data_IF_885392528407
#
_entry.id   IF_885392528407
#
_cell.length_a   1.000
_cell.length_b   1.000
_cell.length_c   1.000
_cell.angle_alpha   90.00
_cell.angle_beta   90.00
_cell.angle_gamma   90.00
#
_symmetry.space_group_name_H-M   'P 1'
#
loop_
_entity.id
_entity.type
_entity.pdbx_description
1 polymer ?
#
# COMPACT_ATOMS: atom_id res chain seq x y z
N UNK A 1 -0.90 12.09 2.23
CA UNK A 1 -1.41 11.92 0.56
C UNK A 1 -0.40 12.51 -0.21
N UNK A 2 -0.18 11.81 -1.69
CA UNK A 2 0.71 11.81 -2.58
C UNK A 2 0.40 13.68 -3.18
N UNK A 3 1.23 14.23 -3.38
CA UNK A 3 0.83 15.86 -4.12
C UNK A 3 0.24 15.63 -5.67
N UNK A 4 0.50 16.71 -5.98
CA UNK A 4 -0.77 16.25 -7.46
C UNK A 4 0.99 16.00 -8.72
N UNK A 5 2.06 16.48 -8.03
CA UNK A 5 3.55 16.37 -9.04
C UNK A 5 3.78 15.27 -8.64
N UNK A 6 3.79 14.60 -7.83
CA UNK A 6 4.13 13.11 -6.95
C UNK A 6 3.52 12.30 -7.93
N UNK A 7 2.06 12.49 -7.89
CA UNK A 7 1.22 11.85 -8.63
C UNK A 7 1.39 11.27 -10.43
N UNK A 8 1.74 12.40 -10.71
CA UNK A 8 2.24 12.68 -12.04
C UNK A 8 3.57 11.62 -12.77
N UNK A 9 4.52 11.93 -11.89
CA UNK A 9 5.70 11.51 -12.05
C UNK A 9 5.59 9.62 -12.06
N UNK A 10 4.64 9.41 -10.70
CA UNK A 10 4.67 8.03 -10.54
C UNK A 10 3.85 7.34 -12.42
N UNK A 11 2.91 8.26 -12.41
CA UNK A 11 2.05 7.99 -13.75
C UNK A 11 2.91 7.84 -15.01
N UNK A 12 3.78 8.42 -15.14
CA UNK A 12 4.73 8.69 -16.03
C UNK A 12 5.55 7.60 -15.93
N UNK A 13 6.25 7.03 -14.58
CA UNK A 13 7.10 6.33 -14.28
C UNK A 13 6.32 4.56 -14.88
N UNK A 14 5.15 4.51 -14.28
CA UNK A 14 4.31 3.58 -15.06
C UNK A 14 4.20 3.36 -16.38
N UNK A 15 4.36 4.38 -17.04
CA UNK A 15 3.76 4.35 -18.72
C UNK A 15 5.14 3.98 -19.37
N UNK A 16 6.46 4.49 -18.38
CA UNK A 16 7.57 4.26 -19.50
C UNK A 16 8.31 2.61 -19.33
N UNK A 17 7.96 2.26 -17.54
CA UNK A 17 8.01 0.91 -16.85
C UNK A 17 7.70 1.02 -15.90
N UNK A 18 6.60 -0.21 -16.03
CA UNK A 18 5.95 -0.07 -14.79
C UNK A 18 6.43 -1.46 -13.47
N UNK A 19 7.80 -2.25 -14.34
CA UNK A 19 8.42 -3.17 -12.99
C UNK A 19 8.68 -2.34 -12.36
N UNK A 20 9.35 -1.48 -12.10
CA UNK A 20 10.24 -0.49 -10.72
C UNK A 20 8.79 -0.52 -10.03
N UNK A 21 7.86 0.47 -10.01
CA UNK A 21 7.36 0.66 -9.54
C UNK A 21 6.19 -0.58 -8.97
N UNK A 22 6.11 -0.93 -9.79
CA UNK A 22 5.44 -2.50 -9.46
C UNK A 22 5.65 -3.61 -8.23
N UNK A 23 7.23 -3.71 -8.15
CA UNK A 23 7.90 -4.16 -7.91
C UNK A 23 7.82 -3.65 -6.50
N UNK A 24 7.96 -2.21 -5.96
CA UNK A 24 7.90 -0.97 -5.07
C UNK A 24 6.45 -1.40 -3.67
N UNK A 25 5.12 -1.58 -4.91
CA UNK A 25 4.45 -1.52 -4.68
C UNK A 25 4.11 -2.81 -4.07
N UNK A 26 4.40 -4.65 -4.78
CA UNK A 26 4.50 -5.50 -4.30
C UNK A 26 5.23 -5.38 -2.80
N UNK A 27 6.37 -4.77 -2.79
CA UNK A 27 7.21 -5.10 -0.90
C UNK A 27 6.51 -4.04 0.02
N UNK A 28 5.64 -3.00 -0.35
CA UNK A 28 4.94 -2.00 0.73
C UNK A 28 3.64 -2.85 0.63
N UNK A 29 2.96 -3.83 0.08
CA UNK A 29 1.81 -4.42 0.62
C UNK A 29 2.42 -6.14 1.66
N UNK A 30 3.45 -6.23 1.54
CA UNK A 30 4.22 -7.39 2.26
C UNK A 30 4.81 -7.18 3.25
N UNK A 31 5.20 -6.12 3.09
CA UNK A 31 5.32 -5.50 4.44
C UNK A 31 4.27 -4.76 5.13
N UNK A 32 3.17 -4.35 5.15
CA UNK A 32 1.76 -3.83 5.53
C UNK A 32 1.11 -5.22 6.48
N UNK A 33 1.10 -6.25 5.42
CA UNK A 33 0.85 -7.79 6.06
C UNK A 33 1.59 -8.42 7.27
N UNK A 34 3.19 -8.15 7.31
CA UNK A 34 3.63 -8.33 8.24
C UNK A 34 3.45 -7.59 9.41
N UNK A 35 3.73 -6.65 9.42
CA UNK A 35 3.28 -5.13 10.50
C UNK A 35 1.72 -5.47 11.18
N UNK A 36 1.00 -5.88 10.45
CA UNK A 36 -0.58 -6.12 10.71
C UNK A 36 -0.36 -7.69 11.57
N UNK A 37 0.65 -8.82 10.58
CA UNK A 37 0.47 -9.98 11.48
C UNK A 37 1.38 -9.67 13.10
N UNK A 38 2.73 -8.86 12.99
CA UNK A 38 3.55 -8.63 14.30
C UNK A 38 2.69 -7.95 15.19
N UNK A 39 1.19 -7.11 15.07
CA UNK A 39 0.58 -6.57 16.02
C UNK A 39 -0.35 -7.85 16.75
N UNK A 40 -0.82 -8.47 15.44
CA UNK A 40 -2.32 -9.73 16.08
C UNK A 40 -1.40 -10.39 17.19
N UNK A 41 0.02 -10.84 16.54
CA UNK A 41 0.98 -11.59 17.60
C UNK A 41 1.22 -11.27 18.86
N UNK A 42 1.17 -9.90 18.93
CA UNK A 42 1.89 -9.28 19.98
C UNK A 42 0.25 -9.14 20.99
N UNK A 43 -0.97 -9.30 20.62
CA UNK A 43 -2.33 -8.60 20.72
C UNK A 43 -2.27 -7.54 20.97
N UNK A 44 -1.74 -6.26 19.97
CA UNK A 44 -1.86 -4.96 20.06
C UNK A 44 -2.63 -4.86 18.75
N UNK A 45 -2.91 -5.84 17.98
CA UNK A 45 -4.29 -4.86 16.77
C UNK A 45 -4.90 -4.14 17.26
N UNK A 46 -5.37 -2.95 16.38
CA UNK A 46 -6.50 -2.38 16.45
C UNK A 46 -7.66 -3.18 15.76
N UNK A 47 -8.82 -2.80 16.29
CA UNK A 47 -10.44 -3.53 15.96
C UNK A 47 -10.24 -3.26 14.35
N UNK A 48 -10.31 -2.61 13.46
CA UNK A 48 -10.19 -2.54 12.16
C UNK A 48 -9.42 -3.19 11.45
N UNK A 49 -8.65 -4.11 12.15
CA UNK A 49 -7.95 -4.63 11.62
C UNK A 49 -8.31 -5.88 10.28
N UNK A 50 -8.92 -6.04 10.11
CA UNK A 50 -9.47 -7.64 9.27
C UNK A 50 -10.31 -6.60 8.22
N UNK A 51 -11.33 -5.38 8.58
CA UNK A 51 -11.33 -4.72 7.29
C UNK A 51 -9.88 -3.90 6.83
N UNK A 52 -9.11 -3.16 7.46
CA UNK A 52 -7.70 -3.22 6.72
C UNK A 52 -7.35 -3.67 5.81
N UNK A 53 -6.88 -4.95 6.67
CA UNK A 53 -6.30 -5.78 6.16
C UNK A 53 -7.27 -6.44 4.38
N UNK A 54 -8.30 -6.46 4.48
CA UNK A 54 -9.06 -6.68 3.40
C UNK A 54 -9.12 -5.52 2.40
N UNK A 55 -9.42 -4.27 2.36
CA UNK A 55 -9.07 -2.91 1.81
C UNK A 55 -7.41 -3.03 1.60
N UNK A 56 -6.68 -3.37 1.97
CA UNK A 56 -4.66 -3.11 1.29
C UNK A 56 -5.17 -4.59 0.34
N UNK A 57 -5.75 -5.73 0.20
CA UNK A 57 -5.79 -6.55 -0.76
C UNK A 57 -6.44 -6.42 -2.16
N UNK A 58 -7.74 -5.85 -1.49
CA UNK A 58 -8.67 -4.97 -2.72
C UNK A 58 -7.82 -3.82 -3.31
N UNK A 59 -7.15 -3.15 -2.83
CA UNK A 59 -6.36 -2.11 -3.49
C UNK A 59 -5.08 -2.47 -4.29
N UNK A 60 -4.47 -3.57 -3.78
CA UNK A 60 -3.58 -4.45 -4.53
C UNK A 60 -3.94 -4.85 -5.61
N UNK A 61 -5.14 -5.15 -5.50
CA UNK A 61 -6.04 -6.23 -6.66
C UNK A 61 -6.66 -5.14 -7.37
N UNK A 62 -7.00 -4.09 -7.39
CA UNK A 62 -7.35 -2.81 -8.67
C UNK A 62 -5.89 -2.49 -8.77
N UNK A 63 -4.97 -2.77 -8.31
CA UNK A 63 -3.63 -2.04 -9.00
C UNK A 63 -3.25 -2.68 -10.13
N UNK A 64 -2.93 -4.42 -9.49
CA UNK A 64 -3.06 -5.34 -10.42
C UNK A 64 -3.30 -5.22 -11.70
N UNK A 65 -4.21 -5.06 -12.00
CA UNK A 65 -5.54 -4.97 -13.19
C UNK A 65 -5.79 -3.16 -13.99
N UNK A 66 -4.65 -2.58 -13.24
CA UNK A 66 -4.95 -1.45 -13.71
C UNK A 66 -3.60 -0.58 -14.19
N UNK A 67 -2.63 -1.11 -13.47
CA UNK A 67 -0.90 -0.88 -13.85
C UNK A 67 -0.33 -0.89 -15.60
N UNK A 68 -0.99 -1.35 -15.97
CA UNK A 68 -0.66 -1.54 -17.32
C UNK A 68 -1.74 -0.89 -18.42
N UNK A 69 -3.00 -0.30 -18.13
CA UNK A 69 -4.29 -0.15 -18.88
C UNK A 69 -4.70 1.50 -18.12
N UNK A 70 -4.72 1.39 -16.91
CA UNK A 70 -5.15 3.04 -16.63
C UNK A 70 -4.30 3.17 -15.44
N UNK A 71 -2.89 4.08 -15.48
CA UNK A 71 -2.15 4.24 -14.38
C UNK A 71 -2.14 5.46 -13.94
N UNK A 72 -3.44 6.08 -14.02
CA UNK A 72 -3.35 7.14 -12.92
C UNK A 72 -4.35 6.23 -11.77
N UNK A 73 -5.67 5.65 -12.45
CA UNK A 73 -6.11 4.82 -11.25
C UNK A 73 -5.25 3.89 -10.59
N UNK A 74 -4.21 3.44 -10.91
CA UNK A 74 -3.08 2.40 -10.72
C UNK A 74 -2.21 3.73 -9.37
N UNK A 75 -2.23 4.44 -9.45
CA UNK A 75 -1.21 5.60 -8.54
C UNK A 75 -2.51 5.84 -7.55
N UNK A 76 -3.40 6.00 -7.79
CA UNK A 76 -5.19 6.54 -6.85
C UNK A 76 -4.59 4.81 -5.87
N UNK A 77 -4.70 3.76 -6.44
CA UNK A 77 -4.59 2.88 -5.71
C UNK A 77 -3.24 2.65 -4.54
N UNK A 78 -2.00 2.75 -5.39
CA UNK A 78 -0.71 3.39 -4.95
C UNK A 78 -0.72 3.90 -3.03
N UNK A 79 -1.94 5.01 -3.60
CA UNK A 79 -1.72 6.15 -1.89
C UNK A 79 -2.50 5.31 -0.80
N UNK A 80 -3.62 4.79 -1.77
CA UNK A 80 -4.14 3.93 -0.44
C UNK A 80 -3.26 2.67 0.31
N UNK A 81 -2.78 2.26 -0.62
CA UNK A 81 -1.94 1.45 -0.46
C UNK A 81 -0.52 1.85 1.01
N UNK A 82 -0.52 3.04 0.54
CA UNK A 82 0.33 4.16 1.57
C UNK A 82 -0.33 4.64 2.90
N UNK A 83 -1.03 4.65 2.74
CA UNK A 83 -2.27 4.96 3.62
C UNK A 83 -2.13 4.06 4.85
N UNK A 84 -2.15 2.88 3.99
CA UNK A 84 -2.31 1.71 5.00
C UNK A 84 -0.91 1.57 5.86
N UNK A 85 -0.04 1.38 4.91
CA UNK A 85 1.78 1.45 5.32
C UNK A 85 1.74 2.17 6.48
N UNK A 86 1.45 3.72 6.34
CA UNK A 86 2.19 4.31 6.77
C UNK A 86 1.34 4.09 9.08
N UNK A 87 -0.14 3.43 8.19
CA UNK A 87 -0.91 3.13 9.95
C UNK A 87 -0.17 2.14 10.30
N UNK A 88 0.25 1.03 9.65
CA UNK A 88 0.48 -0.06 10.47
C UNK A 88 1.89 0.00 10.64
N UNK A 89 2.81 0.40 10.12
CA UNK A 89 4.23 1.06 10.53
C UNK A 89 4.32 1.78 11.57
N UNK A 90 3.74 3.06 11.71
CA UNK A 90 3.08 3.96 13.23
C UNK A 90 3.17 2.70 14.27
N UNK A 91 1.58 2.41 14.01
CA UNK A 91 1.18 1.38 15.16
C UNK A 91 1.93 0.59 15.68
N UNK A 92 3.12 -0.32 14.81
CA UNK A 92 3.57 -1.39 15.69
C UNK A 92 4.84 -0.74 15.92
N UNK A 93 5.92 0.92 14.94
CA UNK A 93 6.62 1.29 16.25
C UNK A 93 6.26 1.71 17.60
N UNK A 94 4.96 2.43 17.90
CA UNK A 94 4.27 2.88 19.29
C UNK A 94 3.99 1.97 19.90
N UNK A 95 4.11 0.62 19.24
CA UNK A 95 4.05 -0.49 20.03
C UNK A 95 5.00 -1.09 20.60
N UNK A 96 5.95 -0.68 20.20
CA UNK A 96 7.42 -1.07 20.72
C UNK A 96 7.76 -2.65 20.00
N UNK A 97 7.16 -3.40 18.61
CA UNK A 97 7.91 -3.43 17.85
C UNK A 97 8.59 -3.55 16.69
#
# INVERSE_FOLDING_TARGET
MLTKERKAEMVESLKKDYVVLTDIVIEVVADTQADMIALKLANKQPDELLEDKNRLLESKKAYSSLYKTNQEKAVDMIEKIYELSEKYDKLRMSSGL
#
